data_IF_363507687492
#
_entry.id   IF_363507687492
#
_cell.length_a   1.000
_cell.length_b   1.000
_cell.length_c   1.000
_cell.angle_alpha   90.00
_cell.angle_beta   90.00
_cell.angle_gamma   90.00
#
_symmetry.space_group_name_H-M   'P 1'
#
loop_
_entity.id
_entity.type
_entity.pdbx_description
1 polymer ?
#
# COMPACT_ATOMS: atom_id res chain seq x y z
N UNK A 1 4.34 -20.28 -13.72
CA UNK A 1 4.07 -20.89 -12.82
C UNK A 1 5.72 -21.85 -12.04
N UNK A 2 5.82 -22.29 -11.17
CA UNK A 2 6.78 -22.80 -11.01
C UNK A 2 6.71 -24.23 -10.27
N UNK A 3 6.67 -24.91 -11.15
CA UNK A 3 6.79 -26.21 -11.04
C UNK A 3 7.13 -27.04 -9.73
N UNK A 4 7.88 -26.35 -9.18
CA UNK A 4 8.27 -26.94 -7.83
C UNK A 4 7.69 -26.38 -6.53
N UNK A 5 6.81 -25.51 -6.61
CA UNK A 5 6.24 -24.75 -5.62
C UNK A 5 4.74 -25.07 -5.23
N UNK A 6 4.51 -26.13 -4.71
CA UNK A 6 3.37 -26.52 -4.13
C UNK A 6 2.29 -25.91 -3.74
N UNK A 7 2.66 -24.66 -2.37
CA UNK A 7 2.00 -23.43 -1.90
C UNK A 7 1.60 -22.60 -2.95
N UNK A 8 2.89 -22.14 -3.66
CA UNK A 8 2.04 -21.38 -4.40
C UNK A 8 0.92 -21.48 -5.25
N UNK A 9 1.22 -23.06 -5.61
CA UNK A 9 0.07 -23.22 -6.31
C UNK A 9 -1.05 -23.84 -5.62
N UNK A 10 -1.37 -23.90 -4.38
CA UNK A 10 -2.74 -24.22 -3.39
C UNK A 10 -2.88 -23.01 -2.70
N UNK A 11 -2.21 -21.72 -2.67
CA UNK A 11 -2.33 -20.96 -2.14
C UNK A 11 -3.08 -19.86 -3.37
N UNK A 12 -2.36 -20.13 -4.43
CA UNK A 12 -3.02 -19.37 -5.62
C UNK A 12 -4.70 -19.36 -5.80
N UNK A 13 -5.02 -18.55 -6.02
CA UNK A 13 -6.70 -17.59 -6.19
C UNK A 13 -7.41 -17.25 -6.82
N UNK A 14 -8.00 -17.28 -7.78
CA UNK A 14 -8.93 -16.52 -8.43
C UNK A 14 -10.14 -15.70 -8.01
N UNK A 15 -10.56 -14.39 -8.09
CA UNK A 15 -11.49 -14.13 -7.93
C UNK A 15 -12.24 -13.08 -8.32
N UNK A 16 -13.61 -12.76 -8.18
CA UNK A 16 -13.85 -11.17 -8.80
C UNK A 16 -13.13 -9.91 -8.58
N UNK A 17 -13.27 -9.12 -9.40
CA UNK A 17 -12.49 -8.15 -8.85
C UNK A 17 -13.25 -7.22 -7.98
N UNK A 18 -14.58 -7.37 -7.81
CA UNK A 18 -14.89 -6.35 -6.99
C UNK A 18 -14.10 -6.98 -5.35
N UNK A 19 -14.81 -8.13 -4.94
CA UNK A 19 -14.34 -9.27 -4.01
C UNK A 19 -12.78 -8.56 -3.38
N UNK A 20 -12.09 -8.71 -4.34
CA UNK A 20 -10.34 -8.29 -4.77
C UNK A 20 -10.11 -7.27 -3.85
N UNK A 21 -10.82 -6.03 -4.66
CA UNK A 21 -11.09 -4.47 -4.22
C UNK A 21 -11.18 -4.15 -2.78
N UNK A 22 -12.24 -5.27 -2.23
CA UNK A 22 -13.26 -4.98 -1.08
C UNK A 22 -12.10 -5.66 -0.17
N UNK A 23 -11.49 -6.71 -0.20
CA UNK A 23 -10.44 -7.61 0.76
C UNK A 23 -9.61 -6.47 0.74
N UNK A 24 -8.65 -6.23 -0.30
CA UNK A 24 -7.59 -4.78 -0.29
C UNK A 24 -8.18 -4.50 0.70
N UNK A 25 -8.67 -3.11 0.20
CA UNK A 25 -9.65 -2.29 1.07
C UNK A 25 -9.61 -2.37 2.93
N UNK A 26 -10.26 -4.08 2.99
CA UNK A 26 -10.11 -4.25 4.39
C UNK A 26 -8.76 -4.31 4.95
N UNK A 27 -7.69 -4.98 4.48
CA UNK A 27 -6.23 -4.92 4.76
C UNK A 27 -5.51 -3.05 5.08
N UNK A 28 -5.71 -2.46 4.30
CA UNK A 28 -5.85 -0.92 4.50
C UNK A 28 -6.16 -0.62 5.23
N UNK A 29 -7.60 -0.80 5.61
CA UNK A 29 -7.64 -0.64 6.92
C UNK A 29 -7.79 -0.92 8.24
N UNK A 30 -7.29 -2.33 8.39
CA UNK A 30 -6.85 -3.06 9.57
C UNK A 30 -5.54 -2.22 9.68
N UNK A 31 -4.49 -1.98 8.77
CA UNK A 31 -3.14 -1.87 8.74
C UNK A 31 -2.47 -0.75 9.56
N UNK A 32 -3.70 0.64 8.91
CA UNK A 32 -3.55 1.78 9.21
C UNK A 32 -2.50 2.42 8.29
N UNK A 33 -1.19 2.07 8.25
CA UNK A 33 -0.23 2.01 7.28
C UNK A 33 0.68 1.79 6.94
N UNK A 34 0.74 2.29 5.35
CA UNK A 34 1.95 1.37 4.65
C UNK A 34 3.35 1.71 4.65
N UNK A 35 3.69 0.94 4.44
CA UNK A 35 5.71 1.06 4.04
C UNK A 35 5.91 1.17 2.98
N UNK A 36 6.21 2.72 2.44
CA UNK A 36 6.57 3.23 1.10
C UNK A 36 8.24 3.12 1.08
N UNK A 37 8.56 1.90 -0.06
CA UNK A 37 9.67 2.04 -0.48
C UNK A 37 9.75 2.67 -1.70
N UNK A 38 11.28 3.39 -1.83
CA UNK A 38 11.69 3.95 -2.56
C UNK A 38 13.01 3.62 -3.13
N UNK A 39 13.61 4.10 -3.87
CA UNK A 39 15.18 3.60 -3.98
C UNK A 39 15.54 5.07 -4.54
N UNK A 40 17.14 5.40 -4.20
CA UNK A 40 18.07 6.20 -3.71
C UNK A 40 18.72 6.19 -5.10
N UNK A 41 19.35 6.97 -5.86
CA UNK A 41 20.78 7.02 -6.53
C UNK A 41 21.56 5.87 -6.90
N UNK A 42 22.38 5.77 -5.87
CA UNK A 42 23.00 4.89 -5.73
C UNK A 42 22.30 3.30 -5.75
N UNK A 43 21.13 3.69 -5.66
CA UNK A 43 20.27 1.67 -5.50
C UNK A 43 19.75 1.25 -4.75
N UNK A 44 20.11 1.96 -3.37
CA UNK A 44 19.72 1.55 -1.70
C UNK A 44 17.97 1.38 -2.18
N UNK A 45 18.11 0.84 -1.40
CA UNK A 45 15.98 0.37 -0.69
C UNK A 45 15.56 1.27 0.76
N UNK A 46 15.07 2.26 0.07
CA UNK A 46 14.77 2.93 1.78
C UNK A 46 13.14 2.74 1.81
N UNK A 47 13.03 2.30 3.33
CA UNK A 47 11.28 1.60 3.32
C UNK A 47 11.04 3.07 4.95
N UNK A 48 9.84 3.48 4.79
CA UNK A 48 8.94 4.10 5.91
C UNK A 48 7.56 4.07 6.40
N UNK A 49 7.45 4.12 7.52
CA UNK A 49 5.95 3.94 7.79
C UNK A 49 5.09 5.69 6.89
N UNK A 50 4.15 5.18 6.28
CA UNK A 50 3.16 6.28 5.57
C UNK A 50 2.11 6.26 6.01
N UNK A 51 0.77 6.93 7.03
CA UNK A 51 -0.21 7.08 6.68
C UNK A 51 -0.77 7.27 5.21
N UNK A 52 -1.86 6.11 4.59
CA UNK A 52 -2.73 6.97 3.23
C UNK A 52 -3.81 8.20 3.50
N UNK A 53 -3.66 9.06 2.88
CA UNK A 53 -4.32 10.35 3.29
C UNK A 53 -6.06 9.93 2.36
N UNK A 54 -5.62 9.05 1.35
CA UNK A 54 -6.21 8.36 0.49
C UNK A 54 -6.31 7.30 -0.11
N UNK A 55 -7.00 6.12 -0.53
CA UNK A 55 -6.73 5.03 -1.21
C UNK A 55 -7.92 4.92 -2.18
N UNK A 56 -8.67 5.83 -2.90
CA UNK A 56 -9.46 5.83 -3.51
C UNK A 56 -9.21 5.63 -5.22
N UNK A 57 -9.87 4.31 -5.70
CA UNK A 57 -9.57 3.54 -6.39
C UNK A 57 -8.37 3.07 -6.80
N UNK A 58 -7.58 2.69 -5.22
CA UNK A 58 -6.72 2.09 -5.08
C UNK A 58 -5.55 3.49 -5.63
N UNK A 59 -5.96 4.09 -5.80
CA UNK A 59 -4.70 5.44 -5.79
C UNK A 59 -4.12 5.54 -4.66
N UNK A 60 -2.89 5.53 -4.38
CA UNK A 60 -2.81 5.97 -2.89
C UNK A 60 -2.24 7.31 -2.65
N UNK A 61 -2.50 7.94 -2.09
CA UNK A 61 -1.70 9.44 -1.34
C UNK A 61 -1.40 9.80 -0.38
N UNK A 62 -0.11 10.05 -0.39
CA UNK A 62 0.06 10.61 1.27
C UNK A 62 1.05 12.07 0.79
N UNK A 63 0.72 12.64 1.96
CA UNK A 63 0.68 14.25 2.32
C UNK A 63 2.33 13.83 2.70
N UNK A 64 3.19 14.68 2.58
CA UNK A 64 4.77 14.56 2.75
C UNK A 64 5.33 15.86 2.49
N UNK A 65 5.96 16.24 3.02
CA UNK A 65 7.27 17.54 3.57
C UNK A 65 8.19 17.06 2.06
N UNK A 66 8.49 18.01 1.34
CA UNK A 66 9.22 18.12 -0.03
C UNK A 66 10.56 18.18 0.71
N UNK A 67 10.59 18.55 1.32
CA UNK A 67 12.59 18.70 2.22
C UNK A 67 12.60 17.48 2.90
N UNK A 68 12.12 16.44 2.85
CA UNK A 68 12.69 14.83 2.95
C UNK A 68 13.03 14.18 2.03
N UNK A 69 14.27 13.69 2.45
CA UNK A 69 14.67 13.13 1.25
C UNK A 69 14.73 11.67 0.26
N UNK A 70 13.11 11.61 0.59
CA UNK A 70 12.60 10.52 -0.61
C UNK A 70 12.29 11.29 -1.60
N UNK A 71 11.57 12.41 -1.17
CA UNK A 71 11.44 13.52 -2.90
C UNK A 71 12.72 13.42 -3.70
N UNK A 72 13.94 13.36 -3.32
CA UNK A 72 15.02 13.15 -4.48
C UNK A 72 15.14 11.54 -4.68
N UNK A 73 15.06 10.94 -3.98
CA UNK A 73 14.87 9.28 -4.58
C UNK A 73 13.74 9.09 -5.73
N UNK A 74 12.14 9.70 -5.36
CA UNK A 74 10.95 9.65 -6.26
C UNK A 74 11.37 10.33 -7.73
N UNK A 75 12.69 11.90 -7.66
CA UNK A 75 12.91 12.43 -8.81
C UNK A 75 13.47 11.30 -9.31
N UNK A 76 14.60 10.63 -9.01
CA UNK A 76 15.44 9.73 -9.50
C UNK A 76 14.59 8.65 -10.37
N UNK A 77 13.78 7.49 -9.65
CA UNK A 77 13.04 6.84 -9.87
C UNK A 77 11.98 6.64 -9.38
N UNK A 78 10.81 6.98 -10.17
CA UNK A 78 9.20 6.89 -9.64
C UNK A 78 8.76 5.05 -9.86
N UNK A 79 9.94 4.63 -9.69
CA UNK A 79 9.14 3.25 -9.34
C UNK A 79 9.09 2.98 -7.70
N UNK A 80 8.24 2.36 -7.60
CA UNK A 80 7.58 1.98 -5.57
C UNK A 80 6.94 1.26 -5.55
N UNK A 81 7.09 0.73 -4.08
CA UNK A 81 6.21 -0.48 -3.40
C UNK A 81 5.40 0.37 -1.75
N UNK A 82 4.66 -0.14 -2.28
CA UNK A 82 3.84 0.62 -0.69
C UNK A 82 3.87 -1.26 0.15
N UNK A 83 3.75 -1.51 1.04
CA UNK A 83 3.35 -2.85 1.57
C UNK A 83 2.56 -2.63 3.38
N UNK A 84 1.32 -3.34 2.94
CA UNK A 84 0.99 -3.86 4.25
C UNK A 84 0.63 -4.79 4.86
N UNK A 85 1.04 -5.02 6.13
CA UNK A 85 0.68 -6.16 6.74
C UNK A 85 0.51 -6.11 8.26
N UNK A 86 -0.51 -7.02 8.98
CA UNK A 86 -1.14 -7.37 9.78
C UNK A 86 -1.09 -8.44 10.45
N UNK A 87 -0.46 -8.65 11.50
CA UNK A 87 0.69 -9.81 12.11
C UNK A 87 -0.41 -10.24 12.97
N UNK A 88 -1.76 -10.04 12.71
CA UNK A 88 -2.90 -10.23 14.06
C UNK A 88 -3.65 -11.52 13.25
N UNK A 89 -4.14 -10.71 11.60
CA UNK A 89 -4.68 -11.22 10.95
C UNK A 89 -3.27 -12.63 10.07
N UNK A 90 -2.32 -12.09 9.69
CA UNK A 90 -1.67 -12.73 8.72
C UNK A 90 -1.77 -11.83 7.24
N UNK A 91 -2.97 -11.16 6.91
CA UNK A 91 -3.29 -10.71 5.96
C UNK A 91 -1.94 -9.74 5.58
N UNK A 92 -1.53 -9.44 4.19
CA UNK A 92 -1.01 -8.29 3.76
C UNK A 92 -0.93 -8.41 2.53
N UNK A 93 -0.24 -6.84 2.35
CA UNK A 93 -0.62 -6.45 0.77
C UNK A 93 0.92 -6.04 0.15
N UNK A 94 1.13 -6.33 -0.90
CA UNK A 94 2.29 -5.45 -1.54
C UNK A 94 1.67 -4.70 -3.06
N UNK A 95 2.09 -3.65 -3.00
CA UNK A 95 1.42 -2.63 -3.87
C UNK A 95 2.42 -1.88 -4.91
N UNK A 96 2.96 -2.57 -5.85
CA UNK A 96 4.18 -2.35 -6.62
C UNK A 96 3.09 -0.81 -8.24
N UNK A 97 4.22 0.35 -7.99
CA UNK A 97 3.50 0.65 -8.97
C UNK A 97 4.37 2.33 -9.22
N UNK A 98 4.24 3.30 -9.75
CA UNK A 98 4.53 4.29 -10.01
C UNK A 98 4.02 5.72 -9.08
N UNK A 99 4.91 6.16 -8.83
CA UNK A 99 4.96 7.81 -7.71
C UNK A 99 5.29 8.65 -8.68
N UNK A 100 4.37 9.80 -8.58
CA UNK A 100 4.39 11.18 -8.50
C UNK A 100 4.27 12.07 -7.35
N UNK A 101 5.20 13.71 -7.74
CA UNK A 101 4.85 14.27 -6.57
C UNK A 101 3.84 15.63 -7.47
N UNK A 102 2.68 15.60 -6.49
CA UNK A 102 1.41 16.70 -6.74
C UNK A 102 1.49 17.61 -5.52
N UNK A 103 2.05 19.15 -6.24
CA UNK A 103 1.81 20.16 -5.49
C UNK A 103 0.90 21.34 -5.71
N UNK A 104 -0.10 20.53 -6.50
CA UNK A 104 -1.55 21.11 -6.38
C UNK A 104 -2.10 21.63 -5.03
N UNK A 105 -2.32 22.78 -4.65
CA UNK A 105 -2.90 23.30 -3.42
C UNK A 105 -4.85 23.18 -3.33
N UNK A 106 -4.86 22.76 -4.46
CA UNK A 106 -6.26 22.06 -4.60
C UNK A 106 -6.81 20.42 -4.19
N UNK A 107 -5.42 19.94 -4.70
CA UNK A 107 -5.31 18.18 -3.99
C UNK A 107 -4.84 18.36 -2.59
N UNK A 108 -4.47 19.31 -1.99
CA UNK A 108 -3.66 19.02 -0.81
C UNK A 108 -4.87 19.14 -0.10
N UNK A 109 -5.59 20.36 -0.16
CA UNK A 109 -6.74 21.08 0.43
C UNK A 109 -8.13 19.87 0.44
N UNK A 110 -8.31 19.42 -0.01
CA UNK A 110 -8.83 17.46 -0.37
C UNK A 110 -8.66 16.73 0.34
N UNK A 111 -7.38 16.48 0.92
CA UNK A 111 -6.82 15.49 1.68
C UNK A 111 -6.70 16.17 3.03
N UNK A 112 -6.75 17.54 3.09
CA UNK A 112 -6.29 17.89 4.56
C UNK A 112 -7.30 17.90 5.54
N UNK A 113 -6.91 17.26 6.65
CA UNK A 113 -7.62 17.51 8.01
C UNK A 113 -6.74 18.38 8.92
N UNK A 114 -7.29 18.90 10.14
CA UNK A 114 -6.71 19.54 11.16
C UNK A 114 -5.21 18.82 11.60
N UNK A 115 -5.45 17.83 12.30
CA UNK A 115 -3.93 16.64 12.70
C UNK A 115 -2.68 17.01 11.72
N UNK A 116 -2.99 17.12 10.89
CA UNK A 116 -1.94 17.05 9.48
C UNK A 116 -0.93 18.32 9.73
N UNK A 117 -1.29 19.21 10.08
CA UNK A 117 -0.45 20.64 10.75
C UNK A 117 0.48 20.44 11.52
N UNK A 118 0.31 19.16 12.11
CA UNK A 118 1.57 18.97 13.31
C UNK A 118 2.43 18.51 12.82
N UNK A 119 2.50 17.85 11.83
CA UNK A 119 3.61 17.21 11.02
C UNK A 119 4.85 18.48 10.42
N UNK A 120 4.12 19.43 9.92
CA UNK A 120 4.35 20.52 9.31
C UNK A 120 5.33 21.36 10.77
N UNK A 121 4.70 21.83 11.21
CA UNK A 121 4.65 22.97 12.28
C UNK A 121 4.84 24.24 11.36
N UNK A 122 4.94 25.66 11.90
CA UNK A 122 4.73 26.78 11.62
C UNK A 122 6.19 27.19 11.99
N UNK A 123 7.06 27.97 11.27
CA UNK A 123 8.65 28.80 11.09
C UNK A 123 8.10 30.16 11.64
N UNK A 124 6.86 30.32 11.58
CA UNK A 124 6.92 31.85 12.12
C UNK A 124 7.45 32.65 10.92
N UNK A 125 8.37 32.04 9.66
CA UNK A 125 7.97 33.31 8.76
C UNK A 125 7.09 33.48 7.72
N UNK A 126 6.27 33.68 8.24
CA UNK A 126 5.01 33.87 7.06
C UNK A 126 4.64 32.82 5.73
N UNK A 127 5.26 31.85 5.55
CA UNK A 127 5.71 31.59 4.48
C UNK A 127 4.84 29.68 4.87
N UNK A 128 6.18 29.47 5.69
CA UNK A 128 6.32 28.18 6.18
C UNK A 128 5.04 27.67 7.21
N UNK A 129 3.80 27.84 7.17
CA UNK A 129 2.63 27.91 8.29
C UNK A 129 2.24 26.79 8.98
N UNK A 130 2.62 25.72 8.12
CA UNK A 130 1.91 24.29 8.19
C UNK A 130 0.51 24.01 7.84
N UNK A 131 0.11 25.38 7.00
CA UNK A 131 -1.22 25.57 6.50
C UNK A 131 -1.28 24.67 4.92
N UNK A 132 -2.32 24.22 4.36
CA UNK A 132 -2.15 23.82 2.81
C UNK A 132 -1.71 24.33 1.76
N UNK A 133 -1.42 25.77 2.13
CA UNK A 133 -0.68 27.00 1.01
C UNK A 133 0.75 26.63 1.47
N UNK A 134 1.20 25.93 2.69
CA UNK A 134 2.50 25.87 2.80
C UNK A 134 3.45 25.01 1.56
N UNK A 135 4.62 25.49 1.00
CA UNK A 135 5.17 25.33 0.12
C UNK A 135 6.32 23.98 0.38
N UNK A 136 6.07 23.53 1.29
CA UNK A 136 6.74 22.66 1.71
C UNK A 136 5.77 21.31 1.78
N UNK A 137 4.15 21.34 1.34
CA UNK A 137 3.41 20.33 1.65
C UNK A 137 3.70 19.87 -0.07
N UNK A 138 3.26 18.06 -0.15
CA UNK A 138 3.23 17.91 -1.22
C UNK A 138 2.20 16.52 -1.07
N UNK A 139 1.75 15.86 -1.93
CA UNK A 139 0.81 14.62 -1.99
C UNK A 139 1.83 13.74 -3.20
N UNK A 140 2.47 12.41 -2.57
CA UNK A 140 2.91 11.87 -3.29
C UNK A 140 1.95 10.84 -3.73
N UNK A 141 1.49 10.93 -4.85
CA UNK A 141 0.56 9.55 -5.62
C UNK A 141 0.73 8.51 -6.02
N UNK A 142 0.78 7.81 -5.59
CA UNK A 142 1.23 6.40 -6.14
C UNK A 142 -0.09 5.43 -7.25
N UNK A 143 0.15 5.23 -8.42
CA UNK A 143 -0.56 4.23 -9.03
C UNK A 143 -0.25 3.05 -9.48
N UNK A 144 -1.08 2.38 -9.01
CA UNK A 144 -0.63 0.71 -8.70
C UNK A 144 -0.47 0.24 -10.23
N UNK A 145 0.60 -0.42 -10.36
CA UNK A 145 0.68 -1.68 -11.39
C UNK A 145 0.11 -3.01 -11.67
N UNK A 146 0.33 -3.30 -10.25
CA UNK A 146 -0.20 -5.16 -10.01
C UNK A 146 -0.22 -4.48 -8.31
N UNK A 147 -0.91 -5.53 -7.72
CA UNK A 147 -1.01 -5.47 -6.06
C UNK A 147 -0.94 -6.75 -6.17
N UNK A 148 -0.38 -7.53 -5.26
CA UNK A 148 -0.24 -8.96 -4.82
C UNK A 148 -0.51 -8.72 -3.33
N UNK A 149 -1.18 -9.48 -2.86
CA UNK A 149 -2.04 -9.47 -1.24
C UNK A 149 -2.46 -10.95 -1.03
N UNK A 150 -2.04 -11.14 -0.09
CA UNK A 150 -2.50 -12.39 0.78
C UNK A 150 -3.47 -12.36 1.90
N UNK A 151 -4.44 -12.92 2.12
CA UNK A 151 -5.85 -12.87 3.04
C UNK A 151 -6.15 -14.07 3.65
N UNK A 152 -5.93 -14.35 5.00
CA UNK A 152 -6.56 -15.25 5.63
C UNK A 152 -7.97 -15.81 4.80
N UNK A 153 -8.02 -17.28 4.75
CA UNK A 153 -9.47 -18.05 4.65
C UNK A 153 -9.90 -18.75 5.78
N UNK A 154 -9.45 -18.86 6.75
CA UNK A 154 -9.47 -19.45 8.41
C UNK A 154 -9.42 -19.27 9.35
N UNK A 155 -10.08 -19.38 10.97
CA UNK A 155 -9.42 -18.33 11.82
C UNK A 155 -8.72 -18.95 12.44
N UNK A 156 -7.79 -18.25 13.22
CA UNK A 156 -6.28 -18.70 13.89
C UNK A 156 -6.20 -20.17 14.53
N UNK A 157 -7.45 -20.83 14.30
CA UNK A 157 -7.46 -21.78 15.22
C UNK A 157 -7.59 -22.67 14.11
N UNK A 158 -8.16 -22.27 12.83
CA UNK A 158 -8.39 -23.48 11.48
C UNK A 158 -6.70 -23.27 10.84
N UNK A 159 -5.74 -22.07 11.12
CA UNK A 159 -4.74 -22.12 10.28
C UNK A 159 -3.50 -23.12 11.17
N UNK A 160 -3.55 -23.30 12.50
CA UNK A 160 -2.74 -23.85 13.22
C UNK A 160 -2.99 -25.57 12.82
N UNK A 161 -4.57 -25.89 12.96
CA UNK A 161 -4.35 -27.11 12.75
C UNK A 161 -3.97 -27.56 11.06
N UNK A 162 -4.65 -27.14 10.27
CA UNK A 162 -4.27 -26.94 8.75
C UNK A 162 -2.39 -27.11 8.56
N UNK A 163 -2.11 -26.11 9.78
CA UNK A 163 -0.24 -26.52 9.16
C UNK A 163 0.18 -28.18 10.04
N UNK A 164 -0.46 -28.11 11.61
CA UNK A 164 -0.21 -29.11 11.90
C UNK A 164 -0.29 -30.42 11.23
N UNK A 165 -1.37 -30.67 10.22
CA UNK A 165 -1.63 -31.38 9.49
C UNK A 165 -0.47 -32.20 8.34
N UNK A 166 -0.52 -30.48 7.94
CA UNK A 166 0.38 -30.66 7.06
C UNK A 166 2.09 -31.25 6.98
N UNK A 167 2.48 -30.80 8.59
CA UNK A 167 3.58 -31.15 9.38
C UNK A 167 3.62 -32.80 9.49
N UNK A 168 2.47 -33.08 9.57
CA UNK A 168 2.87 -34.76 9.75
C UNK A 168 2.16 -35.67 8.62
N UNK A 169 1.52 -34.97 7.83
CA UNK A 169 1.38 -35.90 7.14
C UNK A 169 1.97 -35.39 5.11
N UNK A 170 3.01 -34.52 5.04
CA UNK A 170 3.95 -33.74 3.67
C UNK A 170 2.68 -33.11 3.10
N UNK A 171 1.29 -32.73 3.30
CA UNK A 171 0.32 -32.37 2.61
C UNK A 171 1.07 -30.48 2.76
N UNK A 172 1.20 -29.98 1.71
CA UNK A 172 1.17 -28.29 1.59
C UNK A 172 0.06 -27.69 1.84
N UNK A 173 0.08 -27.39 3.29
CA UNK A 173 -1.05 -26.18 4.06
C UNK A 173 -1.07 -24.65 3.41
N UNK A 174 -2.57 -23.85 2.97
CA UNK A 174 -2.54 -22.90 2.51
C UNK A 174 -3.72 -22.29 3.08
N UNK A 175 -3.49 -21.53 4.23
CA UNK A 175 -4.79 -21.38 5.31
C UNK A 175 -5.06 -19.91 4.59
N UNK A 176 -5.10 -19.72 3.58
CA UNK A 176 -5.71 -17.97 3.14
C UNK A 176 -5.29 -18.37 1.45
N UNK A 177 -5.74 -17.03 0.83
CA UNK A 177 -5.23 -16.79 -0.80
C UNK A 177 -4.13 -16.40 -0.94
N UNK A 178 -3.36 -16.56 -2.22
CA UNK A 178 -2.41 -15.16 -2.81
C UNK A 178 -3.46 -14.80 -4.13
N UNK A 179 -3.89 -13.65 -4.38
CA UNK A 179 -4.62 -12.98 -5.13
C UNK A 179 -3.72 -11.75 -5.72
N UNK A 180 -3.84 -11.76 -7.51
CA UNK A 180 -3.26 -10.39 -7.96
C UNK A 180 -4.49 -9.55 -8.39
N UNK A 181 -4.56 -7.94 -8.03
CA UNK A 181 -4.96 -7.01 -8.68
C UNK A 181 -3.94 -6.49 -9.92
N UNK A 182 -4.63 -6.47 -11.36
CA UNK A 182 -3.89 -5.29 -12.24
C UNK A 182 -4.59 -5.68 -13.55
N UNK A 183 -4.09 -4.83 -14.53
CA UNK A 183 -4.53 -5.14 -15.26
C UNK A 183 -6.06 -4.28 -15.67
N UNK A 184 -7.38 -5.12 -15.94
CA UNK A 184 -8.80 -4.46 -15.91
C UNK A 184 -9.22 -4.27 -14.54
N UNK A 185 -8.73 -5.09 -13.74
CA UNK A 185 -9.17 -5.23 -11.85
C UNK A 185 -8.82 -3.91 -11.25
N UNK A 186 -7.74 -3.35 -11.78
CA UNK A 186 -7.13 -1.98 -11.43
C UNK A 186 -8.54 -0.75 -11.77
N UNK A 187 -7.98 -0.47 -13.43
CA UNK A 187 -9.06 -0.05 -14.12
C UNK A 187 -10.37 0.24 -13.80
N UNK A 188 -10.73 -1.36 -13.14
CA UNK A 188 -12.62 -1.18 -12.27
C UNK A 188 -12.31 -0.50 -11.55
N UNK A 189 -11.53 -0.92 -10.54
CA UNK A 189 -11.15 0.02 -8.89
C UNK A 189 -11.18 1.19 -9.27
N UNK A 190 -10.68 1.88 -10.02
CA UNK A 190 -10.53 3.60 -10.22
C UNK A 190 -11.97 4.09 -10.98
N UNK A 191 -12.85 3.47 -11.55
CA UNK A 191 -14.08 3.71 -11.80
C UNK A 191 -15.06 3.39 -10.66
N UNK A 192 -14.67 2.49 -9.90
CA UNK A 192 -16.14 2.17 -8.91
C UNK A 192 -15.82 3.42 -7.29
N UNK A 193 -14.92 4.19 -7.41
CA UNK A 193 -14.63 4.84 -6.40
C UNK A 193 -14.32 6.76 -7.11
N UNK A 194 -14.62 7.06 -8.57
CA UNK A 194 -14.92 8.10 -9.32
C UNK A 194 -15.69 8.79 -8.90
#
# INVERSE_FOLDING_TARGET
MAPNDPYTAKAQDDASPQEKIAELKNIIKETKFGMLVTRSADGQLHSRAMAPASHKGLVFQFIANTDSGKFDELDNDGNVNVSFADPSSTDWASVAGKASIVKDESTVKDLWNPTIKSWFGDLKDGVRTGEPGDPRIAVIQVIPTEIRYWVKTRTSLGQTVEVLKGAVTGETAAPGHLRVIAGSDLELARKDDA
#
